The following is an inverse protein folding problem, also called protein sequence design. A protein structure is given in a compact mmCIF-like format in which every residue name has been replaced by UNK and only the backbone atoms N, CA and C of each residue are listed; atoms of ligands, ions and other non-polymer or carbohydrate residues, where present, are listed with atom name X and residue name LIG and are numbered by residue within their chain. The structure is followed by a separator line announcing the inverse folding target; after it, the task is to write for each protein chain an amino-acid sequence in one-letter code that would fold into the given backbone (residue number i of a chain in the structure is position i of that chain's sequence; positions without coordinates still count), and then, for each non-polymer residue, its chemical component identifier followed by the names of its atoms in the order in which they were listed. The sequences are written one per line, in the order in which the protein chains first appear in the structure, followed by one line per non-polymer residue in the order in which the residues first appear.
data_IF_069515931119
#
_entry.id   IF_069515931119
#
_cell.length_a   1.000
_cell.length_b   1.000
_cell.length_c   1.000
_cell.angle_alpha   90.00
_cell.angle_beta   90.00
_cell.angle_gamma   90.00
#
_symmetry.space_group_name_H-M   'P 1'
#
loop_
_entity.id
_entity.type
_entity.pdbx_description
1 polymer ?
#
# COMPACT_ATOMS: atom_id res chain seq x y z
N UNK A 1 -23.41 -11.89 -21.09
CA UNK A 1 -22.43 -12.20 -20.77
C UNK A 1 -22.09 -10.68 -19.87
N UNK A 2 -22.41 -10.62 -18.87
CA UNK A 2 -22.67 -8.84 -18.50
C UNK A 2 -21.21 -8.29 -18.00
N UNK A 3 -20.52 -7.31 -19.17
CA UNK A 3 -19.15 -7.26 -18.84
C UNK A 3 -19.22 -6.58 -17.59
N UNK A 4 -18.11 -6.88 -16.67
CA UNK A 4 -17.84 -6.88 -15.59
C UNK A 4 -18.07 -4.83 -15.81
N UNK A 5 -18.83 -4.70 -14.65
CA UNK A 5 -18.85 -3.13 -14.72
C UNK A 5 -17.70 -2.28 -14.18
N UNK A 6 -16.79 -1.66 -14.28
CA UNK A 6 -15.55 -1.19 -14.06
C UNK A 6 -15.89 -0.40 -12.72
N UNK A 7 -15.33 0.01 -11.95
CA UNK A 7 -15.80 0.96 -10.89
C UNK A 7 -15.00 2.69 -11.27
N UNK A 8 -15.60 3.53 -12.11
CA UNK A 8 -14.79 4.47 -12.46
C UNK A 8 -14.03 5.06 -11.28
N UNK A 9 -13.15 6.10 -11.36
CA UNK A 9 -12.16 6.86 -9.96
C UNK A 9 -13.48 7.63 -9.25
N UNK A 10 -14.41 8.15 -10.07
CA UNK A 10 -15.19 8.76 -9.10
C UNK A 10 -16.26 8.24 -8.33
N UNK A 11 -16.70 6.83 -8.74
CA UNK A 11 -17.07 5.85 -7.69
C UNK A 11 -16.38 5.19 -6.70
N UNK A 12 -15.17 5.43 -7.01
CA UNK A 12 -14.33 4.50 -5.82
C UNK A 12 -13.97 5.65 -4.90
N UNK A 13 -13.82 6.84 -5.91
CA UNK A 13 -13.68 7.88 -3.91
C UNK A 13 -14.64 8.05 -3.23
N UNK A 14 -16.01 7.74 -4.09
CA UNK A 14 -17.27 8.11 -3.13
C UNK A 14 -17.57 6.95 -2.23
N UNK A 15 -16.95 5.96 -2.65
CA UNK A 15 -17.23 4.70 -1.46
C UNK A 15 -16.00 4.59 -0.50
N UNK A 16 -14.75 5.14 -1.24
CA UNK A 16 -13.79 5.28 0.38
C UNK A 16 -14.39 6.12 1.25
N UNK A 17 -14.84 7.40 1.00
CA UNK A 17 -15.49 8.42 1.73
C UNK A 17 -16.27 8.23 2.66
N UNK A 18 -17.27 7.51 1.83
CA UNK A 18 -18.65 6.59 3.01
C UNK A 18 -17.55 6.02 3.74
N UNK A 19 -17.33 5.18 3.22
CA UNK A 19 -16.42 3.84 4.38
C UNK A 19 -14.99 4.65 5.13
N UNK A 20 -14.70 5.74 5.35
CA UNK A 20 -13.77 6.60 5.95
C UNK A 20 -14.80 7.23 6.92
N UNK A 21 -15.94 7.75 6.55
CA UNK A 21 -17.01 8.73 7.70
C UNK A 21 -17.91 7.76 8.49
N UNK A 22 -17.95 5.83 7.94
CA UNK A 22 -18.31 5.29 8.69
C UNK A 22 -18.06 4.35 9.58
N UNK A 23 -16.35 4.71 9.63
CA UNK A 23 -15.71 4.59 10.89
C UNK A 23 -14.81 5.72 11.49
N UNK A 24 -15.83 7.07 11.70
CA UNK A 24 -15.31 7.70 12.14
C UNK A 24 -13.99 8.56 11.93
N UNK A 25 -13.69 8.34 10.77
CA UNK A 25 -12.18 9.10 10.38
C UNK A 25 -13.00 10.46 9.36
N UNK A 26 -12.12 11.51 9.18
CA UNK A 26 -12.27 12.52 7.98
C UNK A 26 -11.48 12.23 7.17
N UNK A 27 -13.40 11.88 5.88
CA UNK A 27 -12.66 11.70 4.37
C UNK A 27 -11.36 12.32 3.81
N UNK A 28 -11.16 13.78 4.11
CA UNK A 28 -10.62 14.67 2.92
C UNK A 28 -9.18 14.43 3.45
N UNK A 29 -8.93 13.28 4.22
CA UNK A 29 -7.62 13.11 5.17
C UNK A 29 -7.22 11.37 4.78
N UNK A 30 -8.27 11.16 3.74
CA UNK A 30 -7.90 9.71 3.65
C UNK A 30 -8.63 9.50 1.74
N UNK A 31 -7.35 9.74 1.06
CA UNK A 31 -7.65 9.16 -0.03
C UNK A 31 -6.86 7.81 -0.98
N UNK A 32 -7.62 7.53 -1.90
CA UNK A 32 -6.90 6.53 -2.78
C UNK A 32 -5.28 6.31 -2.56
N UNK A 33 -5.26 7.45 -2.86
CA UNK A 33 -3.18 7.17 -3.03
C UNK A 33 -2.62 6.99 -1.31
N UNK A 34 -3.60 7.48 -0.26
CA UNK A 34 -3.68 7.10 1.38
C UNK A 34 -3.66 5.91 1.49
N UNK A 35 -4.71 4.88 0.78
CA UNK A 35 -5.01 3.74 1.05
C UNK A 35 -3.76 2.95 0.63
N UNK A 36 -3.15 3.45 -0.66
CA UNK A 36 -2.22 2.73 -1.54
C UNK A 36 -0.85 2.70 -0.82
N UNK A 37 -0.82 4.12 0.13
CA UNK A 37 0.42 3.60 0.70
C UNK A 37 0.76 2.57 1.62
N UNK A 38 -0.93 2.88 2.70
CA UNK A 38 -0.77 2.00 3.67
C UNK A 38 -0.99 0.46 3.21
N UNK A 39 -1.78 -0.24 2.41
CA UNK A 39 -1.43 -1.21 1.96
C UNK A 39 -0.28 -2.03 1.63
N UNK A 40 0.30 -1.11 0.97
CA UNK A 40 1.60 -1.41 0.57
C UNK A 40 2.84 -1.63 1.52
N UNK A 41 2.70 -0.48 2.38
CA UNK A 41 3.96 -0.67 3.67
C UNK A 41 3.37 -1.48 4.73
N UNK A 42 2.13 -2.12 4.80
CA UNK A 42 1.56 -3.44 5.63
C UNK A 42 2.37 -4.67 5.38
N UNK A 43 2.27 -4.83 3.82
CA UNK A 43 2.34 -6.03 3.05
C UNK A 43 3.98 -6.00 3.38
N UNK A 44 4.36 -5.06 3.16
CA UNK A 44 6.03 -4.86 3.30
C UNK A 44 6.91 -5.22 4.58
N UNK A 45 6.16 -4.78 6.12
CA UNK A 45 6.08 -5.05 7.53
C UNK A 45 5.78 -6.36 7.76
N UNK A 46 4.98 -7.03 6.90
CA UNK A 46 4.60 -8.87 7.32
C UNK A 46 5.58 -9.50 6.63
N UNK A 47 6.60 -9.19 5.21
CA UNK A 47 6.95 -10.34 3.95
C UNK A 47 8.09 -10.11 3.90
N UNK A 48 8.77 -8.48 4.59
CA UNK A 48 9.99 -8.27 3.95
C UNK A 48 10.32 -8.69 2.22
N UNK A 49 8.91 -8.45 1.59
CA UNK A 49 9.15 -8.63 -0.06
C UNK A 49 9.33 -7.14 -0.45
N UNK A 50 10.46 -7.27 -0.64
CA UNK A 50 10.70 -5.88 -1.72
C UNK A 50 9.75 -5.75 -2.89
N UNK A 51 10.23 -7.22 -3.42
CA UNK A 51 9.78 -7.01 -5.00
C UNK A 51 8.26 -7.14 -5.02
N UNK A 52 7.67 -8.12 -4.51
CA UNK A 52 6.23 -8.17 -4.35
C UNK A 52 5.92 -6.62 -4.40
N UNK A 53 5.84 -5.44 -3.73
CA UNK A 53 5.80 -4.01 -3.28
C UNK A 53 6.28 -3.59 -4.51
N UNK A 54 6.81 -3.60 -5.15
CA UNK A 54 7.49 -3.37 -6.27
C UNK A 54 6.41 -3.17 -7.60
N UNK A 55 6.23 -4.68 -7.73
CA UNK A 55 5.32 -5.24 -8.93
C UNK A 55 3.79 -4.73 -8.18
N UNK A 56 3.36 -4.60 -7.21
CA UNK A 56 1.87 -3.81 -6.78
C UNK A 56 1.87 -2.36 -6.90
N UNK A 57 3.07 -1.87 -6.83
CA UNK A 57 3.53 -0.26 -7.13
C UNK A 57 3.27 0.12 -8.59
N UNK A 58 3.87 -0.84 -9.56
CA UNK A 58 4.16 -0.61 -11.08
C UNK A 58 5.10 -0.03 -11.16
N UNK A 59 6.10 0.48 -10.01
CA UNK A 59 7.70 1.23 -9.95
C UNK A 59 8.51 0.42 -10.71
N UNK A 60 9.15 1.22 -11.69
CA UNK A 60 10.35 0.88 -12.84
C UNK A 60 11.46 0.40 -11.84
N UNK A 61 11.87 1.19 -11.14
CA UNK A 61 12.83 1.48 -10.26
C UNK A 61 12.55 0.32 -8.90
N UNK A 62 13.63 -0.11 -8.37
CA UNK A 62 13.57 -0.96 -6.74
C UNK A 62 13.62 0.52 -6.12
N UNK A 63 14.85 1.27 -6.12
CA UNK A 63 15.06 2.48 -5.64
C UNK A 63 13.69 3.00 -5.37
N UNK A 64 12.70 3.80 -6.05
CA UNK A 64 11.78 4.45 -6.30
C UNK A 64 10.94 3.34 -5.04
N UNK A 65 10.92 2.06 -5.04
CA UNK A 65 10.25 1.55 -4.13
C UNK A 65 10.67 1.72 -2.43
N UNK A 66 12.09 1.85 -2.17
CA UNK A 66 13.13 2.05 -1.00
C UNK A 66 12.04 3.35 -0.56
N UNK A 67 12.66 4.43 -1.46
CA UNK A 67 12.23 5.79 -1.12
C UNK A 67 10.77 5.76 -0.47
N UNK A 68 9.56 5.31 -1.43
CA UNK A 68 8.50 5.32 -1.59
C UNK A 68 8.00 5.02 0.29
N UNK A 69 8.46 3.52 0.66
CA UNK A 69 8.47 2.73 1.74
C UNK A 69 9.03 3.89 2.98
N UNK A 70 10.43 4.09 2.32
CA UNK A 70 11.20 4.24 3.68
C UNK A 70 11.88 3.60 4.74
N UNK A 71 12.39 2.27 3.68
CA UNK A 71 13.26 1.35 3.94
C UNK A 71 14.61 1.38 4.03
N UNK A 72 15.38 1.28 4.92
CA UNK A 72 16.59 1.30 5.52
C UNK A 72 17.58 0.31 6.28
N UNK A 73 18.67 0.22 7.20
CA UNK A 73 19.14 -0.71 7.12
C UNK A 73 18.86 -1.55 8.43
N UNK A 74 17.95 -0.69 9.20
CA UNK A 74 17.01 -1.41 10.08
C UNK A 74 16.15 -2.30 9.98
N UNK A 75 15.43 -1.83 8.95
CA UNK A 75 14.64 -3.17 8.53
C UNK A 75 15.67 -3.97 7.74
N UNK A 76 16.54 -4.21 7.27
CA UNK A 76 17.35 -5.35 6.95
C UNK A 76 18.35 -6.24 8.09
N UNK A 77 18.38 -5.33 9.10
CA UNK A 77 18.94 -5.74 10.33
C UNK A 77 17.52 -6.87 11.16
N UNK A 78 17.00 -6.32 11.29
CA UNK A 78 15.46 -6.57 11.74
C UNK A 78 15.19 -8.29 11.18
N UNK A 79 15.16 -8.12 9.61
CA UNK A 79 14.44 -10.09 9.04
C UNK A 79 15.73 -10.25 8.89
N UNK A 80 17.03 -10.16 9.39
CA UNK A 80 18.21 -11.35 9.71
C UNK A 80 17.80 -11.90 10.84
N UNK A 81 17.85 -11.27 11.95
CA UNK A 81 17.82 -11.25 13.45
C UNK A 81 16.45 -12.12 13.47
N UNK A 82 15.57 -12.17 12.65
CA UNK A 82 14.12 -12.75 12.90
C UNK A 82 14.38 -14.42 11.80
N UNK A 83 15.42 -14.45 11.20
CA UNK A 83 15.59 -15.39 10.20
C UNK A 83 17.40 -16.11 10.87
N UNK A 84 17.05 -16.56 12.29
CA UNK A 84 17.97 -17.76 12.88
C UNK A 84 17.80 -18.44 12.39
N UNK A 85 18.75 -19.51 11.78
CA UNK A 85 18.78 -20.93 11.50
C UNK A 85 19.03 -21.82 12.38
#
# INVERSE_FOLDING_TARGET
MSAKAHLGTRQYARLLDEWVEAVGLIPGEYGTHSMRRTKVAMIYKRTGNLRAVQILLGHTKLDSTVRYLGVDVEDALALSEATDL
#
